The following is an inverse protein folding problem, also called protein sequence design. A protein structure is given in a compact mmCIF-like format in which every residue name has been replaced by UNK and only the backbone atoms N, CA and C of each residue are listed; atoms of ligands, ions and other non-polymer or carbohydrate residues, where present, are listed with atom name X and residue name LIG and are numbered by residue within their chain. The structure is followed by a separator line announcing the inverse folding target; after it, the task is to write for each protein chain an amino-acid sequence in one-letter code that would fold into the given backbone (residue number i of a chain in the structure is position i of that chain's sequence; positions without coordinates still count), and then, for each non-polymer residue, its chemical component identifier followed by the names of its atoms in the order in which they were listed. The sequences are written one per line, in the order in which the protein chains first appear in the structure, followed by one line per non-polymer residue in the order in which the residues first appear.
data_IF_247136198816
#
_entry.id   IF_247136198816
#
_cell.length_a   1.000
_cell.length_b   1.000
_cell.length_c   1.000
_cell.angle_alpha   90.00
_cell.angle_beta   90.00
_cell.angle_gamma   90.00
#
_symmetry.space_group_name_H-M   'P 1'
#
loop_
_entity.id
_entity.type
_entity.pdbx_description
1 polymer ?
#
# COMPACT_ATOMS: atom_id res chain seq x y z
N UNK A 1 12.21 -0.36 9.58
CA UNK A 1 12.86 -1.32 8.60
C UNK A 1 13.31 -0.13 7.48
N UNK A 2 14.89 -0.63 7.58
CA UNK A 2 15.90 0.83 6.59
C UNK A 2 15.14 0.20 5.11
N UNK A 3 14.29 1.27 4.75
CA UNK A 3 14.62 0.82 2.70
C UNK A 3 14.40 2.21 2.28
N UNK A 4 15.60 3.30 2.81
CA UNK A 4 16.46 4.82 2.70
C UNK A 4 16.79 4.69 1.78
N UNK A 5 17.08 3.72 0.68
CA UNK A 5 17.97 3.53 -0.79
C UNK A 5 17.33 3.10 -1.90
N UNK A 6 15.77 2.86 -1.63
CA UNK A 6 15.07 1.81 -3.21
C UNK A 6 14.47 2.84 -3.86
N UNK A 7 15.57 3.62 -4.31
CA UNK A 7 14.86 4.38 -5.44
C UNK A 7 14.47 3.94 -6.94
N UNK A 8 15.46 2.41 -6.91
CA UNK A 8 14.91 2.16 -8.21
C UNK A 8 13.72 1.01 -7.75
N UNK A 9 12.72 0.88 -7.19
CA UNK A 9 12.20 -0.36 -6.29
C UNK A 9 10.97 -0.18 -7.38
N UNK A 10 10.36 -0.88 -8.08
CA UNK A 10 9.16 -1.22 -8.94
C UNK A 10 8.08 -2.09 -8.17
N UNK A 11 8.61 -2.65 -7.23
CA UNK A 11 7.10 -3.69 -6.59
C UNK A 11 7.67 -3.91 -4.98
N UNK A 12 6.74 -3.93 -4.02
CA UNK A 12 7.24 -3.57 -2.82
C UNK A 12 5.63 -4.69 -2.71
N UNK A 13 6.21 -5.74 -1.40
CA UNK A 13 5.51 -6.62 -0.94
C UNK A 13 5.54 -7.01 0.53
N UNK A 14 4.37 -6.76 1.76
CA UNK A 14 3.91 -7.10 2.97
C UNK A 14 3.72 -8.44 2.97
N UNK A 15 3.91 -9.30 3.65
CA UNK A 15 3.07 -10.74 3.35
C UNK A 15 3.64 -11.37 4.77
N UNK A 16 2.63 -11.63 5.67
CA UNK A 16 2.47 -12.05 7.15
C UNK A 16 3.10 -10.95 8.04
N UNK A 17 2.97 -9.82 8.15
CA UNK A 17 3.61 -8.50 8.95
C UNK A 17 2.57 -8.51 9.82
N UNK A 18 2.29 -8.82 10.89
CA UNK A 18 1.25 -8.80 11.87
C UNK A 18 1.60 -7.39 12.73
N UNK A 19 3.01 -7.03 12.92
CA UNK A 19 3.10 -5.43 13.36
C UNK A 19 3.46 -4.34 12.98
N UNK A 20 3.26 -4.61 10.96
CA UNK A 20 3.31 -3.78 10.54
C UNK A 20 2.42 -2.39 10.60
N UNK A 21 2.37 -1.30 10.95
CA UNK A 21 1.84 -0.35 10.76
C UNK A 21 1.51 0.56 10.28
N UNK A 22 2.72 0.94 9.37
CA UNK A 22 3.01 2.21 8.04
C UNK A 22 4.19 1.67 7.33
N UNK A 23 4.12 2.25 6.04
CA UNK A 23 5.39 2.00 5.83
C UNK A 23 6.39 3.03 5.57
N UNK A 24 7.01 3.30 5.96
CA UNK A 24 8.37 4.25 6.45
C UNK A 24 8.86 4.65 5.29
N UNK A 25 8.17 5.82 4.46
CA UNK A 25 8.28 6.39 3.38
C UNK A 25 8.94 7.92 3.75
N UNK A 26 10.13 8.23 3.42
CA UNK A 26 10.54 9.47 3.10
C UNK A 26 10.10 10.13 1.40
N UNK A 27 9.75 11.67 1.50
CA UNK A 27 9.52 12.12 0.30
C UNK A 27 10.11 11.57 -1.25
N UNK A 28 12.12 11.31 -0.83
CA UNK A 28 12.65 11.16 -2.04
C UNK A 28 12.69 9.70 -2.03
N UNK A 29 12.01 8.16 -1.23
CA UNK A 29 12.54 7.06 -1.32
C UNK A 29 11.03 6.68 -2.14
N UNK A 30 11.26 5.35 -2.77
CA UNK A 30 10.88 4.47 -3.81
C UNK A 30 10.00 5.37 -4.56
N UNK A 31 10.85 6.17 -5.06
CA UNK A 31 10.45 7.33 -6.29
C UNK A 31 9.49 6.29 -7.49
N UNK A 32 10.44 5.40 -7.82
CA UNK A 32 9.71 4.45 -8.92
C UNK A 32 8.93 3.37 -9.16
N UNK A 33 8.12 3.34 -7.57
CA UNK A 33 7.76 2.32 -7.02
C UNK A 33 5.86 2.70 -8.10
N UNK A 34 5.56 1.18 -8.53
CA UNK A 34 4.59 0.99 -9.20
C UNK A 34 3.64 0.18 -8.78
N UNK A 35 4.11 -0.76 -7.90
CA UNK A 35 3.10 -1.87 -7.54
C UNK A 35 3.06 -2.04 -6.23
N UNK A 36 1.88 -1.78 -4.90
CA UNK A 36 2.60 -2.25 -4.04
C UNK A 36 1.06 -3.29 -3.17
N UNK A 37 1.77 -4.50 -2.40
CA UNK A 37 0.93 -5.46 -2.22
C UNK A 37 1.07 -5.26 -0.61
N UNK A 38 -0.16 -5.32 0.28
CA UNK A 38 -0.56 -6.14 1.76
C UNK A 38 -1.28 -6.80 2.09
N UNK A 39 0.08 -8.38 2.23
CA UNK A 39 -1.26 -9.96 2.69
C UNK A 39 -1.18 -9.91 3.65
N UNK A 40 -2.35 -10.11 4.68
CA UNK A 40 -1.88 -10.56 5.89
C UNK A 40 -1.24 -9.72 6.79
N UNK A 41 -1.65 -8.51 7.32
CA UNK A 41 -1.00 -7.60 8.11
C UNK A 41 -2.22 -6.40 8.78
N UNK A 42 -2.33 -7.00 9.60
CA UNK A 42 -3.87 -6.86 10.52
C UNK A 42 -3.55 -5.48 10.98
N UNK A 43 -2.09 -5.26 11.53
CA UNK A 43 -2.69 -3.58 11.83
C UNK A 43 -1.62 -2.77 11.19
N UNK A 44 -2.22 -3.08 9.70
CA UNK A 44 -1.33 -1.55 8.91
C UNK A 44 -2.93 -1.04 8.28
N UNK A 45 -2.75 0.27 8.74
CA UNK A 45 -4.03 1.22 8.56
C UNK A 45 -3.80 2.20 7.44
N UNK A 46 -2.70 3.04 7.74
CA UNK A 46 -2.18 4.08 6.44
C UNK A 46 -1.49 3.36 5.56
N UNK A 47 -1.52 3.55 4.22
CA UNK A 47 -0.67 4.05 2.82
C UNK A 47 0.01 5.21 3.14
N UNK A 48 1.57 4.49 2.36
CA UNK A 48 2.40 5.82 2.41
C UNK A 48 1.59 6.74 1.13
N UNK A 49 1.27 7.93 1.12
CA UNK A 49 0.72 9.07 0.53
C UNK A 49 1.64 9.46 -0.21
N UNK A 50 3.01 9.39 -0.02
CA UNK A 50 3.44 10.15 -0.87
C UNK A 50 4.04 9.06 -2.07
N UNK A 51 3.44 8.15 -2.23
CA UNK A 51 3.94 6.85 -3.26
C UNK A 51 2.60 6.50 -4.03
N UNK A 52 1.37 7.23 -3.49
CA UNK A 52 0.37 7.12 -4.35
C UNK A 52 0.59 7.43 -5.65
N UNK A 53 0.78 8.86 -6.11
CA UNK A 53 0.60 9.57 -6.94
C UNK A 53 1.43 8.62 -8.30
N UNK A 54 2.55 7.53 -8.18
CA UNK A 54 2.89 6.68 -8.99
C UNK A 54 2.74 5.47 -9.24
N UNK A 55 1.47 5.46 -8.45
CA UNK A 55 1.54 3.95 -8.04
C UNK A 55 0.44 3.40 -9.18
N UNK A 56 0.36 1.66 -9.66
CA UNK A 56 -0.48 1.51 -11.06
C UNK A 56 -1.20 0.19 -10.58
N UNK A 57 -0.62 -0.42 -9.81
CA UNK A 57 -1.11 -1.82 -9.04
C UNK A 57 -0.89 -1.52 -7.78
N UNK A 58 -2.21 -1.62 -7.02
CA UNK A 58 -2.80 -1.83 -5.46
C UNK A 58 -3.15 -3.35 -4.90
N UNK A 59 -2.91 -4.43 -4.50
CA UNK A 59 -3.50 -5.23 -4.11
C UNK A 59 -3.26 -5.45 -2.23
N UNK A 60 -4.43 -5.15 -2.12
CA UNK A 60 -4.79 -5.80 -0.83
C UNK A 60 -5.65 -6.94 -0.28
N UNK A 61 -4.80 -7.94 0.23
CA UNK A 61 -5.74 -9.34 0.82
C UNK A 61 -5.35 -10.15 1.96
N UNK A 62 -6.27 -11.18 2.20
CA UNK A 62 -6.67 -11.82 3.61
C UNK A 62 -7.16 -10.44 4.58
N UNK A 63 -5.66 -11.00 5.65
CA UNK A 63 -6.57 -10.10 7.35
C UNK A 63 -5.65 -8.74 6.96
N UNK A 64 -6.16 -7.97 6.60
CA UNK A 64 -5.67 -6.29 6.30
C UNK A 64 -7.04 -5.16 6.50
N UNK A 65 -7.88 -5.44 7.63
CA UNK A 65 -8.77 -4.90 7.57
C UNK A 65 -8.77 -3.17 7.90
N UNK A 66 -7.85 -2.50 8.25
CA UNK A 66 -7.67 -1.11 8.07
C UNK A 66 -7.25 -0.83 6.69
N UNK A 67 -6.80 -1.52 5.78
CA UNK A 67 -6.00 -0.66 4.70
C UNK A 67 -7.76 -1.49 3.56
N UNK A 68 -8.48 -2.43 4.04
CA UNK A 68 -9.79 -3.01 3.11
C UNK A 68 -10.88 -1.74 3.44
N UNK A 69 -10.88 -1.48 4.91
CA UNK A 69 -11.99 -0.60 5.04
C UNK A 69 -11.68 0.86 4.37
N UNK A 70 -10.60 1.39 4.65
CA UNK A 70 -9.91 2.93 3.74
C UNK A 70 -9.77 2.96 2.73
N UNK A 71 -9.59 1.85 1.64
CA UNK A 71 -9.25 1.52 0.38
C UNK A 71 -10.70 1.01 0.07
N UNK A 72 -11.69 0.88 0.58
CA UNK A 72 -13.70 0.35 -0.30
C UNK A 72 -13.69 1.59 -1.22
N UNK A 73 -14.57 1.46 -1.74
CA UNK A 73 -15.03 2.34 -2.35
C UNK A 73 -15.64 4.09 -2.08
N UNK A 74 -16.08 3.89 -0.70
CA UNK A 74 -16.33 5.12 0.25
C UNK A 74 -15.48 5.11 1.37
N UNK A 75 -13.85 4.74 1.12
CA UNK A 75 -13.04 4.52 2.03
C UNK A 75 -12.21 6.44 1.75
N UNK A 76 -11.58 6.67 3.05
CA UNK A 76 -11.30 7.72 2.69
C UNK A 76 -9.52 7.85 1.58
N UNK A 77 -9.22 6.64 1.21
CA UNK A 77 -8.24 6.44 0.23
C UNK A 77 -8.75 6.75 -1.27
N UNK A 78 -10.04 5.98 -1.34
CA UNK A 78 -10.83 6.12 -2.27
C UNK A 78 -10.67 6.68 -3.34
N UNK A 79 -10.66 7.95 -3.26
CA UNK A 79 -10.23 9.01 -4.13
C UNK A 79 -9.30 9.36 -4.42
N UNK A 80 -7.53 8.77 -3.60
CA UNK A 80 -6.85 9.12 -3.77
C UNK A 80 -6.22 7.81 -4.70
N UNK A 81 -6.97 6.63 -4.52
CA UNK A 81 -6.51 5.59 -5.19
C UNK A 81 -7.47 5.05 -6.52
N UNK A 82 -8.60 5.75 -6.87
CA UNK A 82 -9.74 5.16 -7.86
C UNK A 82 -9.08 5.50 -9.30
N UNK A 83 -8.20 6.20 -9.63
CA UNK A 83 -7.29 6.59 -10.92
C UNK A 83 -6.45 5.23 -11.20
N UNK A 84 -5.95 4.70 -10.09
CA UNK A 84 -4.98 3.33 -10.58
C UNK A 84 -5.51 2.40 -11.31
N UNK A 85 -4.62 1.96 -12.83
CA UNK A 85 -5.33 1.32 -13.55
C UNK A 85 -5.48 0.09 -12.93
N UNK A 86 -4.83 -0.91 -12.25
CA UNK A 86 -5.46 -1.91 -11.02
C UNK A 86 -5.47 -1.97 -9.56
N UNK A 87 -6.65 -2.38 -8.84
CA UNK A 87 -6.97 -1.87 -7.72
C UNK A 87 -7.46 -3.87 -7.43
N UNK A 88 -7.28 -4.32 -6.44
CA UNK A 88 -7.06 -5.90 -5.81
C UNK A 88 -7.11 -5.62 -4.63
N UNK A 89 -9.06 -5.29 -4.12
CA UNK A 89 -9.10 -5.75 -2.71
C UNK A 89 -10.12 -7.22 -2.32
N UNK A 90 -9.10 -8.05 -1.72
CA UNK A 90 -10.29 -9.30 -1.43
C UNK A 90 -10.34 -8.95 0.11
N UNK A 91 -11.93 -9.59 -0.23
CA UNK A 91 -12.71 -9.16 1.02
C UNK A 91 -12.67 -10.51 2.13
N UNK A 92 -11.73 -12.04 2.13
CA UNK A 92 -11.95 -13.03 2.34
C UNK A 92 -10.70 -13.12 3.45
#
# INVERSE_FOLDING_TARGET
MGLQHLTSLQSLSFAFCPNLKKVASHPQQLTSLHHLCFWDCPKMMDLPETLLPSLLRLKIRYNCPGLKERCSKNGSYWPLISHLPCIDIQEF
#
